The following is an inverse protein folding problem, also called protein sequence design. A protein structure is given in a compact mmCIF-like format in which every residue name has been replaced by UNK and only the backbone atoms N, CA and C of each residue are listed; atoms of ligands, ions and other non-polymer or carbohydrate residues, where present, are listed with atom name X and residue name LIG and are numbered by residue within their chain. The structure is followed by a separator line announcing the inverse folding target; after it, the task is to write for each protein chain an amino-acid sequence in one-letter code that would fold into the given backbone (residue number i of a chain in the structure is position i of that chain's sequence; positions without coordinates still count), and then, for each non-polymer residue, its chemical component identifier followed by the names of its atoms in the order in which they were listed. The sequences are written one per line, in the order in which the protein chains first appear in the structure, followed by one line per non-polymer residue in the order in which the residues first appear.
data_IF_817549796656
#
_entry.id   IF_817549796656
#
_cell.length_a   1.000
_cell.length_b   1.000
_cell.length_c   1.000
_cell.angle_alpha   90.00
_cell.angle_beta   90.00
_cell.angle_gamma   90.00
#
_symmetry.space_group_name_H-M   'P 1'
#
loop_
_entity.id
_entity.type
_entity.pdbx_description
1 polymer ?
#
# COMPACT_ATOMS: atom_id res chain seq x y z
N UNK A 1 12.30 -4.48 7.95
CA UNK A 1 11.91 -5.33 9.35
C UNK A 1 10.41 -5.33 9.86
N UNK A 2 9.93 -6.15 9.25
CA UNK A 2 7.97 -6.53 9.54
C UNK A 2 8.45 -7.63 10.98
N UNK A 3 7.70 -7.05 12.21
CA UNK A 3 7.25 -8.08 12.87
C UNK A 3 5.92 -8.58 12.13
N UNK A 4 5.61 -10.15 12.92
CA UNK A 4 4.69 -11.02 12.91
C UNK A 4 3.18 -9.83 12.22
N UNK A 5 2.39 -10.12 11.24
CA UNK A 5 1.53 -9.59 10.69
C UNK A 5 1.62 -8.21 10.68
N UNK A 6 2.88 -7.67 10.63
CA UNK A 6 3.34 -6.05 10.16
C UNK A 6 3.32 -6.19 8.17
N UNK A 7 2.74 -4.48 8.27
CA UNK A 7 2.47 -4.69 6.86
C UNK A 7 2.41 -3.31 6.33
N UNK A 8 2.84 -2.72 5.05
CA UNK A 8 2.66 -1.92 4.27
C UNK A 8 1.71 -1.70 3.73
N UNK A 9 0.58 -0.63 3.83
CA UNK A 9 -0.50 -0.81 3.36
C UNK A 9 -0.88 0.06 2.12
N UNK A 10 -1.97 -0.47 1.08
CA UNK A 10 -1.38 -0.03 -0.50
C UNK A 10 -1.23 1.31 -0.26
N UNK A 11 -0.35 1.35 -1.11
CA UNK A 11 0.34 2.30 -1.76
C UNK A 11 0.87 2.98 -2.98
N UNK A 12 1.54 3.72 -3.98
CA UNK A 12 2.24 3.96 -4.89
C UNK A 12 3.16 4.87 -4.38
N UNK A 13 4.74 4.15 -5.74
CA UNK A 13 5.90 5.16 -5.66
C UNK A 13 5.75 5.79 -6.83
N UNK A 14 5.14 6.74 -7.09
CA UNK A 14 4.76 7.94 -8.26
C UNK A 14 5.99 7.86 -8.61
N UNK A 15 7.05 8.03 -8.83
CA UNK A 15 8.53 8.78 -9.39
C UNK A 15 9.66 7.23 -9.70
N UNK A 16 9.25 6.04 -8.87
CA UNK A 16 9.84 4.76 -9.21
C UNK A 16 9.06 3.60 -9.11
N UNK A 17 10.12 2.43 -9.91
CA UNK A 17 9.47 1.01 -9.71
C UNK A 17 10.54 0.57 -8.12
N UNK A 18 9.69 -0.71 -7.62
CA UNK A 18 10.61 -1.40 -6.37
C UNK A 18 10.69 -2.59 -6.91
N UNK A 19 12.26 -2.89 -6.57
CA UNK A 19 12.20 -4.32 -6.47
C UNK A 19 12.21 -4.63 -5.29
N UNK A 20 11.78 -5.89 -4.73
CA UNK A 20 11.66 -6.38 -3.20
C UNK A 20 12.31 -7.69 -3.11
N UNK A 21 13.08 -7.67 -2.36
CA UNK A 21 14.18 -9.14 -2.13
C UNK A 21 13.80 -9.88 -0.51
N UNK A 22 13.72 -11.26 -0.69
CA UNK A 22 13.08 -11.25 0.85
C UNK A 22 14.51 -12.00 1.34
N UNK A 23 14.97 -11.71 2.51
CA UNK A 23 15.75 -12.36 3.13
C UNK A 23 15.66 -12.95 4.05
N UNK A 24 15.01 -12.92 5.41
CA UNK A 24 14.21 -14.13 5.90
C UNK A 24 12.81 -13.85 6.13
N UNK A 25 11.98 -14.92 6.38
CA UNK A 25 10.99 -15.14 6.70
C UNK A 25 9.35 -15.17 5.25
N UNK A 26 8.25 -15.34 5.59
CA UNK A 26 7.94 -14.73 4.75
C UNK A 26 6.93 -13.88 4.67
N UNK A 27 6.62 -13.48 2.86
CA UNK A 27 5.87 -12.01 2.87
C UNK A 27 5.19 -12.20 1.90
N UNK A 28 3.89 -11.77 2.11
CA UNK A 28 3.03 -11.58 1.18
C UNK A 28 2.74 -10.39 0.19
N UNK A 29 2.61 -10.87 -1.00
CA UNK A 29 2.48 -9.48 -1.70
C UNK A 29 1.34 -9.02 -2.37
N UNK A 30 0.98 -7.70 -3.08
CA UNK A 30 -0.23 -7.97 -3.79
C UNK A 30 0.12 -6.26 -4.63
N UNK A 31 -0.44 -6.55 -5.96
CA UNK A 31 -0.14 -5.64 -6.88
C UNK A 31 -1.40 -5.50 -7.65
N UNK A 32 -2.09 -4.27 -8.63
CA UNK A 32 -2.68 -4.11 -9.18
C UNK A 32 -2.28 -3.34 -10.35
N UNK A 33 -2.78 -3.89 -11.57
CA UNK A 33 -2.44 -3.31 -13.00
C UNK A 33 -3.46 -2.47 -13.20
N UNK A 34 -3.59 -1.45 -14.46
CA UNK A 34 -4.31 -0.82 -14.85
C UNK A 34 -5.19 -1.09 -15.84
N UNK A 35 -5.37 -2.43 -16.26
CA UNK A 35 -6.54 -2.90 -16.10
C UNK A 35 -7.50 -3.37 -15.26
N UNK A 36 -6.92 -3.21 -13.74
CA UNK A 36 -7.61 -3.84 -12.62
C UNK A 36 -7.18 -5.11 -12.26
N UNK A 37 -6.44 -5.40 -12.58
CA UNK A 37 -5.64 -7.07 -12.37
C UNK A 37 -5.23 -7.12 -11.60
N UNK A 38 -5.47 -8.16 -10.43
CA UNK A 38 -4.60 -8.45 -9.24
C UNK A 38 -3.89 -9.58 -9.16
N UNK A 39 -2.94 -9.54 -9.03
CA UNK A 39 -1.66 -10.06 -9.00
C UNK A 39 -0.75 -10.24 -7.57
N UNK A 40 -1.20 -11.19 -7.15
CA UNK A 40 -0.37 -11.14 -5.52
C UNK A 40 0.73 -13.18 -5.84
N UNK A 41 1.44 -12.93 -4.54
CA UNK A 41 2.12 -14.06 -4.31
C UNK A 41 2.76 -13.89 -3.00
N UNK A 42 3.12 -15.24 -2.62
CA UNK A 42 4.07 -15.34 -0.79
C UNK A 42 5.42 -15.45 -1.15
N UNK A 43 6.41 -14.71 -1.36
CA UNK A 43 7.58 -14.73 -1.37
C UNK A 43 8.47 -14.82 0.09
N UNK A 44 9.58 -16.33 -0.49
CA UNK A 44 10.04 -16.61 0.55
C UNK A 44 11.40 -16.30 0.78
N UNK A 45 12.62 -16.55 1.60
CA UNK A 45 13.95 -15.91 1.30
C UNK A 45 14.71 -16.12 0.19
N UNK A 46 15.35 -15.35 -0.79
CA UNK A 46 15.80 -15.64 -1.73
C UNK A 46 15.06 -15.07 -3.07
N UNK A 47 13.70 -14.71 -2.90
CA UNK A 47 12.56 -14.88 -4.05
C UNK A 47 12.60 -13.31 -4.24
N UNK A 48 12.58 -12.63 -5.14
CA UNK A 48 12.46 -11.43 -5.88
C UNK A 48 11.31 -10.82 -6.22
N UNK A 49 10.24 -9.84 -6.25
CA UNK A 49 9.22 -9.16 -6.72
C UNK A 49 9.37 -7.85 -7.38
N UNK A 50 8.93 -7.71 -8.43
CA UNK A 50 8.81 -6.21 -8.96
C UNK A 50 7.32 -5.42 -9.02
N UNK A 51 7.27 -3.94 -8.49
CA UNK A 51 6.43 -3.29 -8.67
C UNK A 51 6.48 -2.37 -9.41
N UNK A 52 6.04 -2.34 -10.49
CA UNK A 52 6.36 -1.04 -11.50
C UNK A 52 5.65 0.15 -10.63
N UNK A 53 6.56 1.35 -11.14
CA UNK A 53 6.09 2.83 -10.96
C UNK A 53 4.65 2.57 -10.91
N UNK A 54 3.91 3.44 -10.20
CA UNK A 54 3.09 4.43 -10.12
C UNK A 54 1.53 3.10 -10.21
N UNK A 55 1.73 1.49 -9.71
CA UNK A 55 1.03 0.93 -9.28
C UNK A 55 0.69 0.86 -8.13
N UNK A 56 -0.48 0.58 -7.49
CA UNK A 56 -1.24 0.61 -6.07
C UNK A 56 -0.53 -1.41 -6.02
N UNK A 57 0.05 -1.56 -4.42
CA UNK A 57 0.55 -2.39 -4.33
C UNK A 57 1.10 -2.58 -2.50
N UNK A 58 0.96 -3.65 -2.25
CA UNK A 58 1.19 -3.77 -0.71
C UNK A 58 2.28 -4.86 -0.08
N UNK A 59 2.67 -4.90 1.01
CA UNK A 59 3.40 -6.05 1.07
C UNK A 59 3.12 -6.25 2.93
N UNK A 60 2.85 -7.59 3.09
CA UNK A 60 2.48 -8.01 4.59
C UNK A 60 3.15 -9.12 5.03
N UNK A 61 4.04 -8.68 6.23
CA UNK A 61 4.44 -9.77 6.63
C UNK A 61 3.18 -11.07 7.39
N UNK A 62 3.77 -12.46 6.44
CA UNK A 62 2.71 -13.58 7.30
C UNK A 62 2.71 -13.52 9.01
N UNK A 63 1.80 -13.54 9.65
CA UNK A 63 1.31 -13.62 10.82
C UNK A 63 2.35 -14.81 11.37
N UNK A 64 2.31 -15.88 11.27
CA UNK A 64 3.31 -17.02 11.48
C UNK A 64 4.68 -16.26 11.86
N UNK A 65 5.41 -16.05 11.08
CA UNK A 65 6.59 -15.02 11.35
C UNK A 65 7.24 -13.99 11.26
N UNK A 66 8.47 -13.41 11.47
CA UNK A 66 8.94 -12.40 11.45
C UNK A 66 9.78 -12.17 10.06
N UNK A 67 9.32 -11.13 9.35
CA UNK A 67 10.02 -11.38 7.80
C UNK A 67 11.13 -9.82 8.07
N UNK A 68 11.85 -10.26 7.42
CA UNK A 68 13.41 -8.98 6.82
C UNK A 68 13.22 -9.09 5.31
N UNK A 69 13.31 -8.48 4.66
CA UNK A 69 13.31 -7.64 3.39
C UNK A 69 14.37 -6.65 2.75
N UNK A 70 14.77 -6.37 1.55
CA UNK A 70 14.78 -5.34 1.42
C UNK A 70 14.67 -4.97 0.14
N UNK A 71 14.21 -3.52 0.41
CA UNK A 71 13.46 -2.78 -1.45
C UNK A 71 14.56 -1.54 -2.10
N UNK A 72 14.56 -1.55 -3.19
CA UNK A 72 15.57 -0.73 -3.99
C UNK A 72 14.52 -0.18 -4.83
N UNK A 73 14.94 1.08 -5.19
CA UNK A 73 14.16 1.97 -6.06
C UNK A 73 15.06 2.35 -7.10
N UNK A 74 14.52 2.63 -8.42
CA UNK A 74 15.17 3.23 -9.41
C UNK A 74 15.25 4.70 -9.42
N UNK A 75 14.93 5.23 -7.92
CA UNK A 75 14.73 6.74 -7.88
C UNK A 75 15.59 6.63 -6.62
N UNK A 76 16.37 8.33 -6.87
CA UNK A 76 16.51 8.70 -5.33
C UNK A 76 15.50 9.09 -4.24
N UNK A 77 14.78 9.49 -5.39
CA UNK A 77 13.23 9.92 -4.23
C UNK A 77 12.02 9.60 -5.19
N UNK A 78 12.12 8.18 -4.74
CA UNK A 78 10.69 7.36 -5.31
C UNK A 78 9.16 7.96 -4.79
N UNK A 79 9.25 8.38 -3.75
CA UNK A 79 7.91 8.98 -3.25
C UNK A 79 7.21 8.08 -2.91
N UNK A 80 5.98 8.27 -2.00
CA UNK A 80 5.24 7.35 -1.03
C UNK A 80 3.88 8.04 -1.02
N UNK A 81 2.87 7.54 -1.98
CA UNK A 81 1.13 7.97 -1.53
C UNK A 81 0.36 6.42 -1.02
N UNK A 82 0.08 6.40 0.48
CA UNK A 82 -0.68 5.79 0.82
C UNK A 82 -1.93 6.19 0.60
N UNK A 83 -3.04 5.04 -0.34
CA UNK A 83 -4.04 5.35 -0.83
C UNK A 83 -5.19 5.73 -0.05
N UNK A 84 -5.26 4.86 1.22
CA UNK A 84 -6.25 5.50 2.35
C UNK A 84 -6.13 7.12 2.99
N UNK A 85 -5.02 7.18 3.29
CA UNK A 85 -4.77 7.84 3.51
C UNK A 85 -4.42 9.27 2.37
N UNK A 86 -4.24 9.31 1.41
CA UNK A 86 -4.03 10.22 0.45
C UNK A 86 -6.05 10.45 0.06
N UNK A 87 -6.70 9.48 0.57
CA UNK A 87 -8.23 9.86 0.34
C UNK A 87 -8.94 10.58 1.93
N UNK A 88 -8.85 10.51 2.41
CA UNK A 88 -9.53 10.57 4.23
C UNK A 88 -8.54 11.37 4.72
N UNK A 89 -6.99 11.84 4.50
CA UNK A 89 -6.63 12.78 5.31
C UNK A 89 -5.50 13.75 4.39
N UNK A 90 -6.21 13.72 3.46
CA UNK A 90 -5.98 14.78 2.63
C UNK A 90 -5.68 16.39 3.48
N UNK A 91 -5.50 17.49 3.26
CA UNK A 91 -5.75 19.02 4.00
C UNK A 91 -5.55 20.06 2.18
N UNK A 92 -6.60 20.17 2.53
CA UNK A 92 -7.51 20.25 2.27
C UNK A 92 -8.63 19.27 2.50
N UNK A 93 -9.41 19.12 2.91
CA UNK A 93 -10.00 17.24 2.68
C UNK A 93 -11.05 17.22 1.39
N UNK A 94 -10.63 16.54 0.77
CA UNK A 94 -12.00 15.87 -0.51
C UNK A 94 -13.30 15.97 0.55
N UNK A 95 -14.32 16.71 -0.28
CA UNK A 95 -15.84 16.57 -0.22
C UNK A 95 -16.23 15.62 0.49
N UNK A 96 -16.77 15.35 1.55
CA UNK A 96 -17.47 14.14 1.94
C UNK A 96 -18.80 13.14 0.81
N UNK A 97 -19.28 14.39 0.28
CA UNK A 97 -20.08 13.89 -1.06
C UNK A 97 -19.67 13.49 -2.06
N UNK A 98 -18.37 13.68 -2.22
CA UNK A 98 -17.57 13.06 -3.66
C UNK A 98 -17.33 11.29 -2.60
N UNK A 99 -16.32 11.54 -1.85
CA UNK A 99 -16.04 9.90 -1.02
C UNK A 99 -17.20 9.15 -1.03
N UNK A 100 -18.71 9.39 -0.61
CA UNK A 100 -19.63 9.13 -0.40
C UNK A 100 -19.84 8.15 -1.45
N UNK A 101 -19.86 9.28 -2.60
CA UNK A 101 -20.77 8.31 -3.94
C UNK A 101 -19.19 7.57 -4.87
N UNK A 102 -17.89 8.04 -4.40
CA UNK A 102 -17.12 7.10 -4.97
C UNK A 102 -16.89 5.57 -4.61
N UNK A 103 -17.22 5.73 -3.13
CA UNK A 103 -17.24 4.61 -2.79
C UNK A 103 -18.48 4.11 -2.07
N UNK A 104 -19.59 4.17 -2.84
CA UNK A 104 -20.75 3.71 -2.18
C UNK A 104 -20.90 3.57 -0.87
N UNK A 105 -20.84 4.47 -0.05
CA UNK A 105 -20.90 4.68 1.38
C UNK A 105 -21.87 5.83 1.71
N UNK A 106 -22.18 5.39 3.28
CA UNK A 106 -22.71 6.88 3.84
C UNK A 106 -21.95 7.94 3.93
N UNK A 107 -22.42 9.69 3.88
CA UNK A 107 -21.58 10.63 4.61
C UNK A 107 -20.88 10.32 5.97
N UNK A 108 -21.81 9.67 6.77
CA UNK A 108 -21.27 9.52 8.31
C UNK A 108 -20.11 8.59 8.29
N UNK A 109 -20.14 7.41 7.41
CA UNK A 109 -19.21 6.66 7.10
C UNK A 109 -17.51 7.17 6.72
N UNK A 110 -17.96 8.39 6.28
CA UNK A 110 -16.96 9.23 5.36
C UNK A 110 -16.13 9.80 6.39
N UNK A 111 -17.12 10.55 7.22
CA UNK A 111 -16.59 11.36 8.72
C UNK A 111 -15.81 10.26 9.12
N UNK A 112 -16.50 9.37 9.57
CA UNK A 112 -15.38 8.49 10.65
C UNK A 112 -14.11 7.99 10.16
N UNK A 113 -13.88 7.62 9.08
CA UNK A 113 -13.12 7.28 8.13
C UNK A 113 -12.15 8.45 8.35
N UNK A 114 -12.38 9.51 7.99
CA UNK A 114 -11.53 10.66 7.72
C UNK A 114 -11.08 11.13 9.45
N UNK A 115 -11.65 10.71 10.57
CA UNK A 115 -11.31 10.68 11.76
C UNK A 115 -9.93 9.98 12.07
N UNK A 116 -10.17 8.85 11.57
CA UNK A 116 -9.07 7.69 11.61
C UNK A 116 -7.66 8.27 11.32
N UNK A 117 -7.61 8.76 10.29
CA UNK A 117 -6.89 9.61 9.65
C UNK A 117 -6.14 10.55 9.63
N UNK A 118 -6.71 11.50 10.50
CA UNK A 118 -6.80 12.88 10.75
C UNK A 118 -6.98 13.83 10.09
N UNK A 119 -8.14 13.42 9.44
CA UNK A 119 -8.52 13.94 8.17
C UNK A 119 -9.75 15.10 8.61
N UNK A 120 -10.51 15.93 7.76
CA UNK A 120 -11.41 17.12 8.29
C UNK A 120 -12.07 17.23 7.13
#
# INVERSE_FOLDING_TARGET
YAKSGGFVPPHVHPRASEIIYVIAGEVEVGLIDTSGKFFNATLFPGDLFVFPRGLIHYQSSVPSCTSLSLSAFNSQHAGLSVVASALFGSTPGIPDSILAKTLSITPTQVEDIKKAFGGH
#
